data_IF_501585341665
#
_entry.id   IF_501585341665
#
_cell.length_a   1.000
_cell.length_b   1.000
_cell.length_c   1.000
_cell.angle_alpha   90.00
_cell.angle_beta   90.00
_cell.angle_gamma   90.00
#
_symmetry.space_group_name_H-M   'P 1'
#
loop_
_entity.id
_entity.type
_entity.pdbx_description
1 polymer ?
#
# COMPACT_ATOMS: atom_id res chain seq x y z
N UNK A 1 -14.97 -40.38 -49.67
CA UNK A 1 -15.70 -38.77 -49.63
C UNK A 1 -15.03 -37.98 -49.93
N UNK A 2 -15.52 -37.34 -50.66
CA UNK A 2 -14.98 -35.99 -51.16
C UNK A 2 -15.80 -34.96 -49.99
N UNK A 3 -15.16 -34.39 -49.33
CA UNK A 3 -15.31 -32.40 -48.15
C UNK A 3 -15.73 -31.54 -48.92
N UNK A 4 -16.59 -31.36 -49.45
CA UNK A 4 -17.11 -29.78 -50.21
C UNK A 4 -17.12 -28.69 -49.45
N UNK A 5 -16.74 -27.83 -49.37
CA UNK A 5 -16.86 -26.69 -48.52
C UNK A 5 -17.29 -25.37 -49.78
N UNK A 6 -18.26 -25.03 -49.02
CA UNK A 6 -18.38 -23.51 -49.62
C UNK A 6 -17.13 -22.30 -49.52
N UNK A 7 -17.54 -21.09 -50.17
CA UNK A 7 -16.59 -20.07 -50.71
C UNK A 7 -16.18 -19.66 -49.22
N UNK A 8 -17.29 -19.79 -48.24
CA UNK A 8 -17.43 -18.87 -46.86
C UNK A 8 -17.16 -19.67 -46.11
N UNK A 9 -17.21 -21.04 -46.15
CA UNK A 9 -16.87 -22.44 -45.00
C UNK A 9 -15.41 -22.42 -45.45
N UNK A 10 -14.52 -22.22 -46.56
CA UNK A 10 -13.62 -22.41 -46.84
C UNK A 10 -12.30 -21.18 -46.16
N UNK A 11 -13.01 -19.55 -46.71
CA UNK A 11 -12.32 -18.73 -45.40
C UNK A 11 -12.30 -18.81 -44.08
N UNK A 12 -13.68 -19.20 -43.77
CA UNK A 12 -13.66 -18.86 -42.41
C UNK A 12 -12.60 -20.49 -41.45
N UNK A 13 -13.06 -21.41 -42.29
CA UNK A 13 -11.73 -22.18 -41.94
C UNK A 13 -9.93 -22.01 -42.07
N UNK A 14 -9.42 -21.00 -42.99
CA UNK A 14 -8.38 -20.94 -43.25
C UNK A 14 -7.78 -19.30 -42.50
N UNK A 15 -8.82 -18.60 -42.01
CA UNK A 15 -9.17 -17.68 -40.89
C UNK A 15 -8.52 -18.55 -39.22
N UNK A 16 -9.74 -19.06 -39.42
CA UNK A 16 -9.28 -19.78 -38.30
C UNK A 16 -8.14 -20.42 -38.03
N UNK A 17 -7.22 -20.72 -38.92
CA UNK A 17 -5.79 -21.14 -39.20
C UNK A 17 -5.27 -20.07 -38.82
N UNK A 18 -5.27 -19.35 -39.18
CA UNK A 18 -4.24 -17.95 -38.61
C UNK A 18 -3.71 -17.77 -40.36
N UNK A 19 -3.51 -18.67 -41.22
CA UNK A 19 -3.79 -18.04 -42.46
C UNK A 19 -4.49 -16.79 -43.45
N UNK A 20 -3.89 -16.08 -44.03
CA UNK A 20 -4.43 -15.07 -45.51
C UNK A 20 -5.46 -16.08 -46.02
N UNK A 21 -6.96 -15.54 -45.67
CA UNK A 21 -8.01 -16.03 -46.24
C UNK A 21 -8.11 -16.46 -47.97
N UNK A 22 -6.80 -16.17 -48.60
CA UNK A 22 -6.96 -16.14 -49.65
C UNK A 22 -5.86 -17.56 -50.32
N UNK A 23 -5.96 -17.95 -49.57
CA UNK A 23 -4.60 -19.40 -48.97
C UNK A 23 -5.30 -20.53 -49.86
N UNK A 24 -5.04 -20.73 -51.28
CA UNK A 24 -5.56 -22.12 -52.01
C UNK A 24 -4.85 -23.09 -52.22
N UNK A 25 -3.43 -23.11 -51.14
CA UNK A 25 -2.29 -24.61 -51.41
C UNK A 25 -2.95 -25.14 -50.26
N UNK A 26 -3.58 -26.47 -50.91
CA UNK A 26 -4.22 -27.32 -50.03
C UNK A 26 -2.77 -28.33 -48.95
N UNK A 27 -1.85 -28.27 -49.40
CA UNK A 27 -0.32 -28.79 -48.50
C UNK A 27 -0.28 -28.11 -47.74
N UNK A 28 -0.43 -26.48 -47.97
CA UNK A 28 0.15 -25.84 -46.73
C UNK A 28 -1.20 -25.71 -45.97
N UNK A 29 -2.21 -25.84 -46.02
CA UNK A 29 -3.47 -25.95 -45.06
C UNK A 29 -3.93 -27.08 -44.62
N UNK A 30 -3.45 -28.28 -45.58
CA UNK A 30 -3.18 -29.52 -44.19
C UNK A 30 -2.07 -29.73 -43.53
N UNK A 31 -1.27 -29.39 -43.90
CA UNK A 31 0.20 -28.94 -43.02
C UNK A 31 0.05 -28.61 -41.31
N UNK A 32 -0.25 -27.08 -41.68
CA UNK A 32 -0.66 -26.10 -40.51
C UNK A 32 -1.93 -26.90 -39.50
N UNK A 33 -2.69 -27.27 -40.28
CA UNK A 33 -4.06 -28.58 -39.42
C UNK A 33 -3.27 -29.63 -38.66
N UNK A 34 -2.24 -30.31 -39.49
CA UNK A 34 -1.84 -31.38 -38.86
C UNK A 34 -0.86 -31.15 -37.58
N UNK A 35 -0.27 -29.69 -37.56
CA UNK A 35 0.73 -29.14 -36.85
C UNK A 35 0.07 -28.64 -35.86
N UNK A 36 -0.88 -28.31 -35.96
CA UNK A 36 -2.21 -27.20 -35.14
C UNK A 36 -2.23 -28.85 -33.92
N UNK A 37 -2.59 -30.01 -34.74
CA UNK A 37 -3.15 -30.97 -33.97
C UNK A 37 -1.75 -31.05 -33.30
N UNK A 38 -1.13 -31.60 -33.64
CA UNK A 38 0.05 -31.91 -32.93
C UNK A 38 0.66 -31.17 -31.65
N UNK A 39 0.42 -30.11 -32.16
CA UNK A 39 -0.10 -28.95 -30.83
C UNK A 39 -0.39 -29.02 -29.81
N UNK A 40 -1.91 -29.38 -30.03
CA UNK A 40 -2.84 -29.86 -29.41
C UNK A 40 -2.45 -30.69 -28.37
N UNK A 41 -2.48 -32.07 -29.29
CA UNK A 41 -1.93 -33.70 -28.74
C UNK A 41 -0.79 -33.69 -27.78
N UNK A 42 0.26 -32.27 -27.86
CA UNK A 42 1.50 -32.20 -27.07
C UNK A 42 1.31 -31.03 -26.03
N UNK A 43 -0.35 -30.35 -25.67
CA UNK A 43 -0.97 -30.20 -24.57
C UNK A 43 -1.83 -30.82 -23.71
N UNK A 44 -1.06 -31.72 -23.30
CA UNK A 44 -1.72 -32.79 -22.36
C UNK A 44 -1.99 -31.66 -20.69
N UNK A 45 -3.01 -31.69 -20.77
CA UNK A 45 -3.57 -30.77 -19.28
C UNK A 45 -3.42 -31.77 -18.40
N UNK A 46 -2.99 -32.84 -18.13
CA UNK A 46 -2.54 -33.80 -16.79
C UNK A 46 -1.17 -33.56 -16.70
N UNK A 47 -0.55 -32.83 -17.79
CA UNK A 47 1.11 -32.85 -17.06
C UNK A 47 0.84 -31.07 -16.43
N UNK A 48 1.65 -31.07 -15.18
CA UNK A 48 2.02 -30.09 -14.53
C UNK A 48 3.02 -29.08 -15.42
N UNK A 49 3.78 -29.38 -16.49
CA UNK A 49 4.29 -28.59 -17.02
C UNK A 49 2.95 -27.46 -18.29
N UNK A 50 2.77 -27.90 -18.55
CA UNK A 50 1.35 -27.06 -19.50
C UNK A 50 0.38 -26.68 -18.75
N UNK A 51 0.27 -26.42 -17.45
CA UNK A 51 -0.48 -25.65 -16.11
C UNK A 51 0.39 -24.40 -15.99
N UNK A 52 1.96 -24.81 -15.93
CA UNK A 52 2.94 -23.66 -15.71
C UNK A 52 3.25 -22.83 -16.66
N UNK A 53 3.19 -23.32 -18.11
CA UNK A 53 3.34 -22.87 -19.30
C UNK A 53 1.91 -22.22 -19.87
N UNK A 54 1.12 -22.35 -19.71
CA UNK A 54 -0.75 -21.55 -19.42
C UNK A 54 -0.68 -20.56 -19.03
N UNK A 55 -0.48 -20.75 -17.23
CA UNK A 55 0.08 -19.57 -16.51
C UNK A 55 0.52 -18.43 -16.72
N UNK A 56 2.46 -18.86 -17.21
CA UNK A 56 2.95 -17.67 -17.52
C UNK A 56 2.26 -17.05 -18.85
N UNK A 57 1.76 -17.97 -19.47
CA UNK A 57 0.72 -17.02 -20.97
C UNK A 57 0.00 -15.90 -20.38
N UNK A 58 -0.69 -16.00 -19.54
CA UNK A 58 -1.77 -15.36 -18.35
C UNK A 58 -0.96 -14.67 -17.67
N UNK A 59 0.32 -14.13 -17.69
CA UNK A 59 0.91 -13.15 -16.73
C UNK A 59 0.66 -13.91 -15.09
N UNK A 60 0.57 -15.37 -15.14
CA UNK A 60 0.80 -16.26 -13.89
C UNK A 60 1.71 -16.88 -13.13
N UNK A 61 2.71 -16.77 -12.39
CA UNK A 61 3.56 -17.27 -11.74
C UNK A 61 2.72 -18.56 -10.79
N UNK A 62 3.17 -19.67 -11.13
CA UNK A 62 2.54 -20.59 -10.20
C UNK A 62 3.52 -20.53 -8.81
N UNK A 63 3.13 -21.20 -8.08
CA UNK A 63 3.74 -20.76 -6.66
C UNK A 63 3.26 -21.40 -5.74
N UNK A 64 4.35 -22.70 -4.79
CA UNK A 64 3.97 -23.31 -4.40
C UNK A 64 3.04 -22.78 -2.54
N UNK A 65 2.12 -23.91 -2.65
CA UNK A 65 1.49 -23.37 -1.27
C UNK A 65 1.57 -22.92 -0.18
N UNK A 66 2.79 -23.25 0.61
CA UNK A 66 3.64 -23.08 1.66
C UNK A 66 4.35 -21.53 1.57
N UNK A 67 5.01 -21.01 0.42
CA UNK A 67 5.57 -20.18 -0.05
C UNK A 67 4.33 -19.07 -0.26
N UNK A 68 3.04 -19.40 -0.44
CA UNK A 68 2.06 -18.41 -0.64
C UNK A 68 1.65 -18.10 0.61
N UNK A 69 1.63 -19.12 2.05
CA UNK A 69 0.87 -19.00 2.97
C UNK A 69 1.89 -17.79 4.06
N UNK A 70 3.29 -18.08 3.81
CA UNK A 70 4.20 -17.28 4.34
C UNK A 70 3.75 -15.72 3.50
N UNK A 71 3.79 -15.72 2.47
CA UNK A 71 3.99 -14.01 1.85
C UNK A 71 2.76 -13.72 2.55
N UNK A 72 1.57 -14.35 2.69
CA UNK A 72 0.30 -13.51 2.98
C UNK A 72 0.52 -13.31 4.50
N UNK A 73 1.44 -13.78 5.27
CA UNK A 73 1.58 -14.05 6.80
C UNK A 73 1.99 -12.79 6.68
N UNK A 74 3.27 -12.65 6.15
CA UNK A 74 4.38 -11.47 6.13
C UNK A 74 4.02 -9.73 6.09
N UNK A 75 2.97 -10.20 4.79
CA UNK A 75 2.11 -9.21 4.22
C UNK A 75 1.08 -8.30 5.41
N UNK A 76 0.68 -9.66 6.10
CA UNK A 76 -0.20 -9.27 7.45
C UNK A 76 0.50 -8.73 8.41
N UNK A 77 1.80 -9.23 8.81
CA UNK A 77 2.38 -8.90 9.64
C UNK A 77 3.20 -7.19 9.33
N UNK A 78 3.91 -7.25 7.68
CA UNK A 78 4.14 -5.50 7.73
C UNK A 78 3.23 -5.00 7.71
N UNK A 79 1.68 -5.13 6.90
CA UNK A 79 0.76 -4.09 7.04
C UNK A 79 0.59 -3.83 8.76
N UNK A 80 0.74 -3.74 9.79
CA UNK A 80 0.49 -4.24 11.26
C UNK A 80 1.58 -3.50 11.57
N UNK A 81 2.78 -3.78 11.44
CA UNK A 81 4.12 -3.17 11.41
C UNK A 81 3.84 -1.66 10.58
N UNK A 82 3.51 -1.18 9.74
CA UNK A 82 3.88 -0.56 9.21
C UNK A 82 2.62 0.89 9.55
N UNK A 83 1.61 0.02 9.81
CA UNK A 83 0.30 1.07 10.90
C UNK A 83 0.93 1.18 12.46
N UNK A 84 1.23 0.70 12.97
CA UNK A 84 2.16 0.88 14.43
C UNK A 84 3.00 1.94 14.24
N UNK A 85 3.99 1.73 12.91
CA UNK A 85 5.23 2.74 12.97
C UNK A 85 4.67 4.11 12.51
N UNK A 86 3.10 4.33 12.02
CA UNK A 86 2.91 5.58 11.69
C UNK A 86 2.43 6.37 12.49
N UNK A 87 1.52 5.47 13.67
CA UNK A 87 1.07 5.51 14.85
C UNK A 87 2.08 6.54 16.09
N UNK A 88 3.45 5.19 15.90
CA UNK A 88 4.32 5.40 16.47
C UNK A 88 5.05 7.35 16.15
N UNK A 89 5.02 7.68 14.86
CA UNK A 89 5.65 8.72 14.24
C UNK A 89 4.84 9.77 15.09
N UNK A 90 3.77 9.52 14.75
CA UNK A 90 2.13 10.91 14.98
C UNK A 90 2.76 11.02 16.97
N UNK A 91 2.63 10.22 17.33
CA UNK A 91 2.86 10.14 19.07
C UNK A 91 3.73 11.24 19.33
N UNK A 92 5.26 10.30 18.72
CA UNK A 92 6.48 11.36 18.99
C UNK A 92 6.65 12.48 18.55
N UNK A 93 5.95 13.19 17.61
CA UNK A 93 5.95 14.28 16.98
C UNK A 93 5.30 15.04 18.00
N UNK A 94 3.80 14.77 18.45
CA UNK A 94 3.01 15.08 19.03
C UNK A 94 3.36 15.82 20.72
N UNK A 95 4.22 14.68 21.15
CA UNK A 95 4.98 14.44 22.55
C UNK A 95 5.96 15.74 22.61
N UNK A 96 6.87 15.52 21.40
CA UNK A 96 8.06 16.67 20.98
C UNK A 96 7.02 18.11 21.11
N UNK A 97 6.13 18.52 20.40
CA UNK A 97 6.00 19.66 20.29
C UNK A 97 4.97 19.99 21.81
N UNK A 98 4.84 19.13 22.49
CA UNK A 98 3.94 19.56 23.88
C UNK A 98 5.31 19.73 24.99
N UNK A 99 6.89 19.00 24.77
CA UNK A 99 7.56 19.39 25.44
C UNK A 99 8.27 20.67 25.25
N UNK A 100 8.29 21.37 23.85
CA UNK A 100 8.39 22.58 23.09
C UNK A 100 7.57 23.80 23.79
N UNK A 101 6.72 23.29 24.22
CA UNK A 101 5.24 24.46 24.21
C UNK A 101 4.94 25.04 23.33
N UNK A 102 5.02 23.92 22.02
CA UNK A 102 3.99 24.47 20.95
C UNK A 102 2.93 24.41 21.24
N UNK A 103 2.24 23.17 22.09
CA UNK A 103 0.87 22.83 22.25
C UNK A 103 0.10 22.74 23.65
N UNK A 104 -0.65 23.05 24.09
CA UNK A 104 -1.06 22.80 25.28
C UNK A 104 -1.48 21.48 25.66
N UNK A 105 -0.86 20.64 27.06
CA UNK A 105 -1.41 19.64 27.50
C UNK A 105 -2.73 18.81 27.45
N UNK A 106 -3.75 19.98 27.39
CA UNK A 106 -5.15 19.54 27.51
C UNK A 106 -5.14 19.22 26.18
N UNK A 107 -4.62 19.63 24.85
CA UNK A 107 -4.82 19.58 23.25
C UNK A 107 -4.18 18.01 23.22
N UNK A 108 -3.41 17.55 23.64
CA UNK A 108 -2.84 16.34 23.08
C UNK A 108 -3.27 15.48 22.21
N UNK A 109 -4.31 14.70 22.85
CA UNK A 109 -4.93 13.61 22.03
C UNK A 109 -5.97 14.38 20.66
N UNK A 110 -6.50 15.48 20.87
CA UNK A 110 -7.28 16.32 19.72
C UNK A 110 -5.97 16.24 18.75
N UNK A 111 -4.94 16.52 19.02
CA UNK A 111 -3.84 16.49 17.98
C UNK A 111 -3.10 15.33 17.74
N UNK A 112 -3.29 13.92 18.27
CA UNK A 112 -2.80 12.92 17.86
C UNK A 112 -4.14 12.22 16.38
N UNK A 113 -5.40 12.79 17.34
CA UNK A 113 -6.74 12.40 16.04
C UNK A 113 -6.31 13.23 14.83
N UNK A 114 -6.14 14.47 14.81
CA UNK A 114 -6.00 15.22 13.82
C UNK A 114 -5.20 14.84 12.95
N UNK A 115 -3.72 13.93 13.49
CA UNK A 115 -2.56 14.01 13.17
C UNK A 115 -2.91 12.35 12.02
N UNK A 116 -3.60 11.52 12.83
CA UNK A 116 -4.17 10.43 12.72
C UNK A 116 -4.58 10.56 11.00
N UNK A 117 -5.80 11.71 11.15
CA UNK A 117 -6.99 11.73 10.03
C UNK A 117 -5.98 12.59 8.62
N UNK A 118 -4.77 13.32 9.37
CA UNK A 118 -4.25 14.25 8.15
C UNK A 118 -3.07 14.00 8.32
N UNK A 119 -2.27 13.24 7.40
CA UNK A 119 -0.50 13.41 8.00
C UNK A 119 0.46 14.95 7.87
N UNK A 120 -0.45 15.93 6.94
CA UNK A 120 0.15 16.96 6.48
C UNK A 120 0.01 18.02 8.05
N UNK A 121 -0.95 17.97 8.98
CA UNK A 121 -0.56 18.12 9.82
C UNK A 121 0.84 17.95 10.91
N UNK A 122 1.42 17.14 10.85
CA UNK A 122 2.58 17.03 11.37
C UNK A 122 3.46 18.12 11.12
N UNK A 123 3.60 18.54 9.30
CA UNK A 123 4.49 20.07 8.87
C UNK A 123 4.44 21.05 9.75
N UNK A 124 2.34 21.02 9.85
CA UNK A 124 1.89 22.71 10.38
C UNK A 124 2.93 22.14 12.39
N UNK A 125 2.07 21.17 12.52
CA UNK A 125 2.95 21.24 13.95
C UNK A 125 4.31 21.49 13.89
N UNK A 126 5.34 20.95 13.12
CA UNK A 126 6.59 21.59 13.07
C UNK A 126 7.13 22.95 12.71
N UNK A 127 6.06 23.39 12.10
CA UNK A 127 6.14 25.07 11.67
C UNK A 127 5.65 25.91 12.41
N UNK A 128 5.35 25.37 14.05
CA UNK A 128 4.68 26.14 15.23
C UNK A 128 5.97 26.70 15.76
N UNK A 129 6.36 28.00 15.98
CA UNK A 129 7.36 28.30 16.97
C UNK A 129 7.24 27.71 18.59
N UNK A 130 8.51 27.38 18.72
CA UNK A 130 8.28 27.23 20.56
C UNK A 130 8.05 27.91 21.40
N UNK A 131 6.86 27.47 22.35
CA UNK A 131 6.53 28.01 23.31
C UNK A 131 5.42 28.79 23.50
N UNK A 132 4.65 29.17 21.39
CA UNK A 132 3.61 29.66 21.45
C UNK A 132 2.59 29.44 21.92
N UNK A 133 1.98 27.92 22.78
CA UNK A 133 0.79 27.76 24.04
C UNK A 133 1.53 28.14 25.63
N UNK A 134 2.84 27.50 25.80
CA UNK A 134 2.97 27.12 27.00
C UNK A 134 4.09 28.16 27.22
N UNK A 135 4.25 29.19 27.97
CA UNK A 135 5.75 29.50 28.13
C UNK A 135 6.81 28.57 29.14
N UNK A 136 7.59 28.28 28.05
CA UNK A 136 8.39 27.09 29.19
C UNK A 136 10.25 27.81 29.40
N UNK A 137 10.17 29.12 29.03
CA UNK A 137 11.25 29.89 29.56
C UNK A 137 10.33 30.75 30.39
N UNK A 138 11.38 31.31 31.83
CA UNK A 138 10.92 32.34 32.44
C UNK A 138 10.81 33.60 32.40
N UNK A 139 9.95 34.45 32.32
CA UNK A 139 9.60 35.80 31.59
C UNK A 139 9.39 36.43 32.95
N UNK A 140 10.42 36.18 33.79
CA UNK A 140 10.91 36.94 35.07
C UNK A 140 10.57 36.33 36.73
N UNK A 141 11.14 36.54 37.18
CA UNK A 141 10.75 36.55 38.73
C UNK A 141 11.11 37.38 39.76
N UNK A 142 10.20 37.43 40.61
CA UNK A 142 10.73 38.86 41.56
C UNK A 142 12.04 38.80 42.65
N UNK A 143 12.73 39.25 42.19
CA UNK A 143 14.14 39.94 42.99
C UNK A 143 13.72 40.57 43.98
N UNK A 144 12.67 40.88 44.42
CA UNK A 144 12.17 41.33 45.81
C UNK A 144 12.97 40.24 46.71
N UNK A 145 13.47 40.92 48.16
CA UNK A 145 13.76 39.74 49.35
C UNK A 145 12.57 39.75 49.90
N UNK A 146 12.12 38.92 50.63
CA UNK A 146 11.17 37.75 51.17
C UNK A 146 10.99 38.92 52.34
N UNK A 147 10.27 40.24 52.45
CA UNK A 147 10.40 40.95 53.63
C UNK A 147 9.92 40.21 55.34
N UNK A 148 11.43 40.65 55.59
CA UNK A 148 11.51 39.78 56.73
C UNK A 148 10.46 39.94 57.92
N UNK A 149 9.28 40.83 57.65
CA UNK A 149 8.23 40.90 58.81
C UNK A 149 7.09 40.07 57.91
N UNK A 150 7.21 39.09 56.94
CA UNK A 150 6.15 38.05 57.14
C UNK A 150 5.38 37.73 58.00
N UNK A 151 5.93 37.31 58.91
CA UNK A 151 5.56 36.58 60.07
C UNK A 151 4.44 37.80 60.70
N UNK A 152 4.25 38.75 60.81
CA UNK A 152 3.76 39.89 61.75
C UNK A 152 2.17 40.12 60.75
N UNK A 153 1.06 39.54 62.02
CA UNK A 153 -0.33 39.39 60.99
C UNK A 153 -0.16 40.14 60.21
N UNK A 154 -1.14 40.04 59.50
CA UNK A 154 -1.42 41.34 58.28
C UNK A 154 -3.09 41.73 58.82
N UNK A 155 -2.41 43.50 58.79
CA UNK A 155 -3.32 44.63 59.16
C UNK A 155 -4.94 44.72 58.89
N UNK A 156 -5.14 43.58 57.84
CA UNK A 156 -6.11 43.28 57.07
C UNK A 156 -7.07 42.03 57.49
N UNK A 157 -6.86 41.82 58.13
CA UNK A 157 -7.75 41.03 58.94
C UNK A 157 -8.30 41.26 60.40
N UNK A 158 -9.60 41.96 60.07
CA UNK A 158 -10.45 42.25 61.37
C UNK A 158 -11.52 41.95 61.28
#
# INVERSE_FOLDING_TARGET
MALTFNVEQAAALIEALGLPADTTDVDLILATVADLAAQAAGMNPEKPSTVAAAAREAGLEVVDTQTLAALRHDAQQGRQMAAAAKAQKIEAAVDEALRLGKIAPSRREHWVTLCTHDEGMIEVLAAVPNETAVPMTEVGHSTEPADRDADKQPAWFY
#
